data_IF_003292330136
#
_entry.id   IF_003292330136
#
_cell.length_a   1.000
_cell.length_b   1.000
_cell.length_c   1.000
_cell.angle_alpha   90.00
_cell.angle_beta   90.00
_cell.angle_gamma   90.00
#
_symmetry.space_group_name_H-M   'P 1'
#
loop_
_entity.id
_entity.type
_entity.pdbx_description
1 polymer ?
#
# COMPACT_ATOMS: atom_id res chain seq x y z
N UNK A 1 -38.73 -7.03 -29.10
CA UNK A 1 -38.49 -7.39 -27.81
C UNK A 1 -37.25 -7.51 -27.42
N UNK A 2 -36.47 -8.77 -28.29
CA UNK A 2 -35.16 -9.10 -28.19
C UNK A 2 -33.66 -8.01 -28.02
N UNK A 3 -34.40 -7.50 -29.14
CA UNK A 3 -32.94 -6.65 -29.37
C UNK A 3 -32.88 -5.42 -28.15
N UNK A 4 -33.95 -5.12 -27.75
CA UNK A 4 -34.82 -4.19 -26.59
C UNK A 4 -33.68 -4.39 -25.19
N UNK A 5 -33.59 -5.19 -24.94
CA UNK A 5 -32.97 -5.42 -23.54
C UNK A 5 -31.41 -5.57 -23.71
N UNK A 6 -30.89 -6.12 -24.53
CA UNK A 6 -29.15 -5.36 -25.32
C UNK A 6 -28.96 -4.49 -25.26
N UNK A 7 -29.82 -3.49 -25.59
CA UNK A 7 -29.35 -1.64 -25.99
C UNK A 7 -29.57 -1.41 -24.33
N UNK A 8 -30.72 -1.36 -23.43
CA UNK A 8 -30.77 -1.37 -22.25
C UNK A 8 -29.10 -1.84 -21.15
N UNK A 9 -28.93 -3.05 -21.47
CA UNK A 9 -27.78 -3.46 -21.15
C UNK A 9 -25.81 -2.78 -21.08
N UNK A 10 -26.41 -2.57 -22.29
CA UNK A 10 -25.42 -1.51 -23.11
C UNK A 10 -25.39 -0.08 -22.30
N UNK A 11 -26.30 0.14 -22.51
CA UNK A 11 -26.45 1.81 -21.50
C UNK A 11 -26.12 1.56 -20.06
N UNK A 12 -25.99 0.11 -19.61
CA UNK A 12 -25.46 -0.01 -17.95
C UNK A 12 -24.07 -0.20 -17.64
N UNK A 13 -23.53 -0.54 -19.36
CA UNK A 13 -21.97 -0.76 -18.85
C UNK A 13 -21.40 0.61 -18.44
N UNK A 14 -21.49 0.75 -16.84
CA UNK A 14 -20.09 1.75 -17.08
C UNK A 14 -19.07 0.92 -17.02
N UNK A 15 -17.93 2.08 -16.99
CA UNK A 15 -16.31 2.10 -16.59
C UNK A 15 -16.06 1.74 -15.52
N UNK A 16 -16.05 0.25 -15.14
CA UNK A 16 -14.72 -0.03 -14.24
C UNK A 16 -13.69 0.19 -13.92
N UNK A 17 -13.56 1.35 -12.90
CA UNK A 17 -12.13 1.73 -12.17
C UNK A 17 -11.76 1.12 -11.46
N UNK A 18 -10.62 -0.10 -11.36
CA UNK A 18 -9.84 -0.67 -10.26
C UNK A 18 -9.15 0.52 -9.63
N UNK A 19 -9.06 1.00 -8.90
CA UNK A 19 -8.43 2.00 -8.07
C UNK A 19 -7.47 1.17 -7.35
N UNK A 20 -6.23 1.20 -6.95
CA UNK A 20 -5.19 0.73 -6.29
C UNK A 20 -5.10 1.54 -5.04
N UNK A 21 -4.83 0.42 -4.12
CA UNK A 21 -4.91 1.26 -2.69
C UNK A 21 -3.64 2.05 -2.72
N UNK A 22 -3.28 3.12 -2.42
CA UNK A 22 -2.55 4.31 -2.37
C UNK A 22 -1.62 3.81 -1.52
N UNK A 23 -0.67 3.29 -1.57
CA UNK A 23 0.55 2.98 -0.68
C UNK A 23 1.27 3.61 0.65
N UNK A 24 2.03 3.22 1.62
CA UNK A 24 2.65 4.51 2.47
C UNK A 24 4.19 4.51 1.63
N UNK A 25 4.44 5.54 2.02
CA UNK A 25 5.59 6.52 1.98
C UNK A 25 6.73 6.34 2.98
N UNK A 26 7.70 5.91 2.95
CA UNK A 26 9.18 5.55 3.28
C UNK A 26 9.86 6.89 3.38
N UNK A 27 10.43 7.97 3.76
CA UNK A 27 11.42 8.63 3.74
C UNK A 27 12.57 8.11 4.06
N UNK A 28 13.92 8.35 3.07
CA UNK A 28 15.46 7.95 3.37
C UNK A 28 16.37 8.95 3.10
N UNK A 29 17.02 9.69 3.34
CA UNK A 29 18.14 10.34 2.79
C UNK A 29 17.61 11.49 2.18
N UNK A 30 16.47 11.82 2.42
CA UNK A 30 15.76 13.29 1.80
C UNK A 30 15.14 12.63 0.62
N UNK A 31 14.66 10.93 0.35
CA UNK A 31 13.99 10.80 -0.64
C UNK A 31 12.51 9.83 -0.29
N UNK A 32 11.78 10.21 -0.81
CA UNK A 32 10.68 9.23 -0.71
C UNK A 32 10.65 7.99 -1.57
N UNK A 33 9.79 7.11 -0.98
CA UNK A 33 9.65 5.80 -1.40
C UNK A 33 8.46 4.99 -1.24
N UNK A 34 7.65 4.91 -2.22
CA UNK A 34 6.55 4.09 -2.03
C UNK A 34 6.77 2.41 -1.35
N UNK A 35 6.44 2.32 -0.48
CA UNK A 35 6.45 0.88 0.45
C UNK A 35 4.94 -0.12 0.08
N UNK A 36 5.57 -1.33 -0.28
CA UNK A 36 4.23 -2.47 -0.53
C UNK A 36 3.46 -3.28 0.28
N UNK A 37 4.48 -2.92 1.62
CA UNK A 37 3.69 -3.43 3.09
C UNK A 37 3.02 -1.89 3.44
N UNK A 38 1.99 -2.32 4.89
CA UNK A 38 0.92 -1.45 5.13
C UNK A 38 1.45 -1.85 7.01
N UNK A 39 2.64 -1.16 7.50
CA UNK A 39 2.88 -1.71 8.80
C UNK A 39 1.85 -1.07 9.84
N UNK A 40 1.27 -0.12 9.54
CA UNK A 40 0.38 0.33 10.66
C UNK A 40 -1.01 -0.92 11.18
N UNK A 41 -1.00 -1.87 10.11
CA UNK A 41 -2.48 -2.90 10.02
C UNK A 41 -1.90 -3.64 11.34
N UNK A 42 -0.90 -4.12 11.38
CA UNK A 42 0.11 -4.74 12.56
C UNK A 42 -0.04 -4.31 13.62
N UNK A 43 -0.63 -3.14 13.95
CA UNK A 43 -0.83 -2.04 15.34
C UNK A 43 -1.77 -2.75 16.12
N UNK A 44 -2.09 -3.41 17.42
CA UNK A 44 -2.50 -3.86 18.21
C UNK A 44 -4.17 -2.92 18.22
N UNK A 45 -4.26 -1.64 18.20
CA UNK A 45 -5.22 -0.82 18.20
C UNK A 45 -4.97 -0.43 16.85
N UNK A 46 -5.28 -1.03 15.79
CA UNK A 46 -5.79 -0.69 14.01
C UNK A 46 -7.10 -0.43 14.29
N UNK A 47 -7.41 -0.84 14.84
CA UNK A 47 -9.30 -0.48 14.78
C UNK A 47 -9.73 0.66 15.16
N UNK A 48 -8.68 0.62 16.45
CA UNK A 48 -9.91 2.43 17.05
C UNK A 48 -8.99 3.40 16.13
N UNK A 49 -7.19 3.13 15.47
CA UNK A 49 -6.83 4.15 14.78
C UNK A 49 -7.54 4.39 13.19
N UNK A 50 -7.88 3.53 12.42
CA UNK A 50 -8.99 3.85 11.35
C UNK A 50 -10.31 4.36 11.65
N UNK A 51 -10.84 4.31 13.05
CA UNK A 51 -12.34 4.82 13.28
C UNK A 51 -12.15 6.77 13.67
N UNK A 52 -9.99 6.82 14.15
CA UNK A 52 -9.96 8.60 14.56
C UNK A 52 -9.59 8.87 13.05
N UNK A 53 -9.08 8.50 12.17
CA UNK A 53 -8.91 9.03 11.09
C UNK A 53 -9.88 9.26 9.84
N UNK A 54 -11.53 8.95 10.28
CA UNK A 54 -12.41 9.06 9.50
C UNK A 54 -12.10 8.94 8.05
N UNK A 55 -12.56 7.48 7.70
CA UNK A 55 -12.33 7.66 5.69
C UNK A 55 -13.42 8.21 5.20
N UNK A 56 -13.31 8.97 4.76
CA UNK A 56 -14.10 9.56 3.48
C UNK A 56 -14.09 9.08 2.73
N UNK A 57 -14.85 8.22 1.27
CA UNK A 57 -14.97 7.56 0.49
C UNK A 57 -14.29 7.68 -0.84
N UNK A 58 -12.72 7.07 -0.25
CA UNK A 58 -11.88 7.26 -1.78
C UNK A 58 -11.58 5.89 -1.89
N UNK A 59 -12.29 5.27 -2.92
CA UNK A 59 -11.55 4.12 -4.05
C UNK A 59 -10.13 3.90 -3.55
N UNK A 60 -9.42 4.55 -3.99
CA UNK A 60 -7.80 4.84 -3.58
C UNK A 60 -7.34 4.58 -2.45
N UNK A 61 -8.14 4.58 -1.44
CA UNK A 61 -7.78 4.83 0.47
C UNK A 61 -8.33 4.68 1.05
N UNK A 62 -8.73 3.25 0.88
CA UNK A 62 -9.79 2.07 1.38
C UNK A 62 -9.61 2.04 3.15
N UNK A 63 -8.08 2.68 3.41
CA UNK A 63 -7.80 2.42 4.72
C UNK A 63 -8.42 3.98 5.28
N UNK A 64 -8.41 5.47 4.56
CA UNK A 64 -8.75 6.22 5.35
C UNK A 64 -7.38 7.07 5.28
N UNK A 65 -5.96 6.69 5.47
CA UNK A 65 -4.91 7.03 5.27
C UNK A 65 -3.76 6.88 4.39
N UNK A 66 -2.84 7.33 4.46
CA UNK A 66 -1.85 7.01 4.03
C UNK A 66 -0.18 7.49 5.27
N UNK A 67 0.36 5.91 5.59
CA UNK A 67 0.93 6.25 6.70
C UNK A 67 2.68 7.07 5.88
N UNK A 68 2.81 7.53 6.64
CA UNK A 68 4.36 8.19 6.61
C UNK A 68 5.73 7.55 7.10
N UNK A 69 6.89 7.27 6.88
CA UNK A 69 7.53 6.71 7.43
C UNK A 69 9.11 7.17 7.50
N UNK A 70 9.80 6.85 8.50
CA UNK A 70 11.44 7.59 8.54
C UNK A 70 11.77 5.90 8.92
N UNK A 71 13.20 5.69 7.86
CA UNK A 71 14.47 5.02 8.97
C UNK A 71 15.51 5.84 8.89
N UNK A 72 16.07 5.76 10.36
CA UNK A 72 16.94 6.55 10.52
C UNK A 72 17.70 6.23 11.61
N UNK A 73 19.06 6.16 11.71
CA UNK A 73 19.73 5.21 12.66
C UNK A 73 19.39 4.26 13.22
N UNK A 74 19.48 2.83 12.34
CA UNK A 74 18.58 2.02 12.64
C UNK A 74 17.24 1.38 13.01
N UNK A 75 16.28 2.36 12.91
CA UNK A 75 14.91 2.50 13.80
C UNK A 75 14.09 3.18 12.84
N UNK A 76 12.92 2.28 12.86
CA UNK A 76 11.56 2.54 12.08
C UNK A 76 10.86 3.60 12.30
N UNK A 77 10.20 4.69 12.46
CA UNK A 77 9.70 5.24 12.66
C UNK A 77 7.94 5.98 11.95
N UNK A 78 7.22 6.19 12.60
CA UNK A 78 6.20 6.63 11.98
C UNK A 78 6.08 7.80 12.28
N UNK A 79 6.01 8.61 11.52
CA UNK A 79 6.00 10.45 11.44
C UNK A 79 4.52 10.91 11.52
N UNK A 80 3.84 10.34 10.80
CA UNK A 80 2.37 11.32 10.70
C UNK A 80 1.77 10.45 10.00
N UNK A 81 0.31 10.74 9.71
CA UNK A 81 -0.95 10.08 8.91
C UNK A 81 -0.91 11.09 8.17
N UNK A 82 -1.45 10.97 6.53
CA UNK A 82 -1.68 11.65 5.84
C UNK A 82 -3.15 11.14 5.72
N UNK A 83 -4.23 11.83 6.58
CA UNK A 83 -5.70 11.41 5.95
C UNK A 83 -6.12 11.86 5.34
N UNK A 84 -7.11 11.07 4.41
CA UNK A 84 -8.03 11.33 3.37
C UNK A 84 -7.28 11.57 1.93
N UNK A 85 -5.91 10.88 1.96
CA UNK A 85 -5.07 11.42 0.86
C UNK A 85 -5.04 11.88 -0.52
N UNK A 86 -6.53 11.22 -1.06
CA UNK A 86 -7.15 11.68 -1.94
C UNK A 86 -7.92 12.79 -2.42
N UNK A 87 -8.93 13.24 -1.05
CA UNK A 87 -9.62 14.70 -1.47
C UNK A 87 -9.21 15.66 -0.30
N UNK A 88 -8.86 16.62 -0.05
CA UNK A 88 -8.45 17.25 1.12
C UNK A 88 -7.55 16.94 2.45
N UNK A 89 -6.03 16.48 1.81
CA UNK A 89 -5.24 15.96 2.82
C UNK A 89 -4.78 16.88 4.10
N UNK A 90 -5.05 15.81 4.95
CA UNK A 90 -4.96 16.34 6.56
C UNK A 90 -3.61 15.63 7.48
N UNK A 91 -3.04 15.92 7.63
CA UNK A 91 -1.25 15.63 8.76
C UNK A 91 -1.68 15.43 10.07
N UNK A 92 -2.09 14.32 10.40
CA UNK A 92 -2.12 13.94 11.80
C UNK A 92 -1.08 13.35 12.31
N UNK A 93 -0.50 14.01 13.61
CA UNK A 93 0.49 13.47 14.20
C UNK A 93 0.88 11.92 14.98
N UNK A 94 1.83 11.30 14.60
CA UNK A 94 1.44 9.74 15.21
C UNK A 94 1.39 9.67 16.77
N UNK A 95 1.39 10.84 17.59
CA UNK A 95 1.25 10.93 19.12
C UNK A 95 0.00 11.19 19.26
N UNK A 96 -0.92 11.34 18.25
CA UNK A 96 -2.41 11.89 18.50
C UNK A 96 -2.87 10.64 18.44
N UNK A 97 -2.49 9.96 17.36
CA UNK A 97 -3.24 8.80 16.68
C UNK A 97 -2.81 7.55 17.88
N UNK A 98 -1.51 7.40 18.50
CA UNK A 98 -0.99 5.95 18.92
C UNK A 98 -1.42 6.41 20.10
N UNK A 99 -1.32 7.44 20.49
CA UNK A 99 -1.74 8.01 22.61
C UNK A 99 -0.21 7.92 22.97
N UNK A 100 0.66 7.89 22.07
CA UNK A 100 1.89 7.82 23.28
C UNK A 100 2.97 9.41 22.99
N UNK A 101 3.79 9.28 24.14
CA UNK A 101 4.43 11.21 24.21
C UNK A 101 5.94 11.02 23.48
N UNK A 102 6.17 11.87 22.55
CA UNK A 102 7.41 12.24 22.24
C UNK A 102 7.52 12.22 20.42
N UNK A 103 8.38 13.51 19.98
CA UNK A 103 8.06 14.11 18.59
C UNK A 103 7.80 13.01 17.36
N UNK A 104 9.02 11.42 17.97
CA UNK A 104 9.07 10.48 16.91
C UNK A 104 8.33 9.47 17.73
N UNK A 105 7.77 8.12 16.78
CA UNK A 105 7.24 6.90 17.31
C UNK A 105 7.80 6.22 16.80
N UNK A 106 9.19 5.42 17.61
CA UNK A 106 9.69 4.29 16.88
C UNK A 106 8.41 3.53 16.75
N UNK A 107 8.63 2.75 15.83
CA UNK A 107 7.51 1.51 15.48
C UNK A 107 7.77 0.49 16.17
N UNK A 108 7.68 0.32 18.11
CA UNK A 108 8.14 -0.53 18.75
C UNK A 108 7.40 -1.84 18.62
N UNK A 109 6.13 -1.77 17.77
CA UNK A 109 5.00 -2.93 17.17
C UNK A 109 5.19 -3.69 16.24
N UNK A 110 6.28 -3.25 15.40
CA UNK A 110 6.17 -3.66 14.20
C UNK A 110 7.11 -4.68 13.80
N UNK A 111 7.21 -5.53 13.24
CA UNK A 111 7.90 -6.51 13.07
C UNK A 111 7.58 -7.50 11.45
N UNK A 112 8.57 -7.17 10.95
CA UNK A 112 8.36 -7.44 8.89
C UNK A 112 8.97 -6.91 8.35
N UNK A 113 8.74 -6.74 7.27
CA UNK A 113 9.80 -6.47 5.75
C UNK A 113 9.48 -5.05 5.75
N UNK A 114 9.83 -4.29 4.94
CA UNK A 114 9.82 -3.01 4.58
C UNK A 114 10.62 -3.04 3.14
N UNK A 115 9.58 -3.04 2.41
CA UNK A 115 10.29 -3.31 0.90
C UNK A 115 9.57 -1.95 -0.17
N UNK A 116 10.50 -1.23 -0.92
CA UNK A 116 10.36 -0.01 -1.96
C UNK A 116 11.02 -0.48 -3.53
N UNK A 117 10.90 -0.13 -4.56
CA UNK A 117 11.08 -0.26 -5.36
C UNK A 117 12.26 0.71 -5.89
N UNK A 118 13.54 0.15 -6.76
CA UNK A 118 14.59 1.21 -6.92
C UNK A 118 14.76 1.07 -8.46
N UNK A 119 14.25 0.34 -9.25
CA UNK A 119 14.24 0.24 -10.85
C UNK A 119 12.81 0.43 -11.28
N UNK A 120 12.69 0.68 -12.76
CA UNK A 120 11.57 0.42 -13.15
C UNK A 120 11.22 -1.28 -13.36
N UNK A 121 9.59 -1.26 -14.10
CA UNK A 121 9.09 -2.70 -14.03
C UNK A 121 9.46 -3.11 -15.28
N UNK A 122 9.96 -4.71 -15.26
CA UNK A 122 9.73 -5.38 -16.35
C UNK A 122 8.95 -5.97 -16.58
N UNK A 123 7.73 -5.71 -17.81
CA UNK A 123 7.29 -6.66 -18.31
C UNK A 123 7.47 -8.31 -18.79
N UNK A 124 7.31 -9.12 -18.63
CA UNK A 124 7.53 -10.41 -18.96
C UNK A 124 6.22 -11.32 -19.46
N UNK A 125 6.91 -12.34 -20.14
CA UNK A 125 5.76 -13.33 -20.85
C UNK A 125 6.64 -14.76 -20.85
N UNK A 126 6.35 -15.59 -20.41
CA UNK A 126 7.08 -17.17 -20.04
C UNK A 126 6.01 -18.09 -20.27
N UNK A 127 5.75 -19.25 -21.11
CA UNK A 127 4.81 -20.25 -21.91
C UNK A 127 3.54 -19.61 -20.55
N UNK A 128 3.06 -18.73 -21.30
CA UNK A 128 1.38 -18.73 -20.62
C UNK A 128 1.41 -17.85 -19.07
N UNK A 129 2.58 -17.55 -18.94
CA UNK A 129 2.93 -17.07 -17.37
C UNK A 129 2.94 -15.83 -17.68
N UNK A 130 2.60 -14.50 -17.29
CA UNK A 130 2.50 -13.14 -17.52
C UNK A 130 2.93 -12.76 -16.00
N UNK A 131 4.17 -12.20 -16.03
CA UNK A 131 4.66 -11.20 -14.66
C UNK A 131 5.32 -9.52 -14.94
N UNK A 132 5.37 -9.20 -13.21
CA UNK A 132 5.99 -8.22 -13.57
C UNK A 132 7.66 -8.33 -12.69
N UNK A 133 9.12 -7.90 -13.05
CA UNK A 133 10.08 -7.75 -12.51
C UNK A 133 10.28 -6.16 -11.99
N UNK A 134 11.04 -6.27 -10.84
CA UNK A 134 11.66 -5.12 -10.43
C UNK A 134 13.04 -5.34 -9.49
N UNK A 135 13.52 -4.43 -9.57
CA UNK A 135 14.83 -4.50 -8.43
C UNK A 135 14.03 -3.83 -7.08
N UNK A 136 13.91 -4.02 -5.85
CA UNK A 136 14.07 -3.30 -4.71
C UNK A 136 15.11 -3.85 -3.88
N UNK A 137 14.63 -2.69 -2.30
CA UNK A 137 15.34 -2.66 -1.29
C UNK A 137 14.36 -3.39 -0.24
N UNK A 138 14.78 -3.85 0.45
CA UNK A 138 13.99 -4.65 1.65
C UNK A 138 15.01 -4.80 3.10
N UNK A 139 14.28 -3.75 4.03
CA UNK A 139 14.17 -3.98 5.14
C UNK A 139 13.71 -4.50 6.02
N UNK A 140 14.75 -5.43 6.80
CA UNK A 140 13.85 -6.42 7.47
C UNK A 140 13.68 -5.54 8.99
N UNK A 141 12.27 -5.55 9.59
CA UNK A 141 12.09 -4.69 10.71
C UNK A 141 12.06 -5.59 11.68
N UNK A 142 12.53 -5.33 13.19
CA UNK A 142 12.61 -6.43 14.45
C UNK A 142 11.94 -5.41 15.70
N UNK A 143 10.34 -5.60 15.88
CA UNK A 143 10.08 -4.46 17.24
C UNK A 143 10.64 -3.36 16.60
N UNK A 144 10.96 -2.33 15.69
CA UNK A 144 11.20 -0.86 15.30
C UNK A 144 12.31 -0.90 14.88
N UNK A 145 13.25 -1.91 15.21
CA UNK A 145 14.80 -1.87 14.77
C UNK A 145 14.75 -2.58 13.20
N UNK A 146 15.71 -2.18 13.10
CA UNK A 146 16.14 -1.67 11.17
C UNK A 146 17.62 -3.77 11.34
N UNK A 147 17.48 -4.63 11.33
CA UNK A 147 18.03 -5.62 11.39
C UNK A 147 19.14 -6.55 9.84
N UNK A 148 18.27 -6.26 8.77
CA UNK A 148 18.99 -6.25 7.88
C UNK A 148 18.82 -5.60 7.22
N UNK A 149 19.60 -5.01 5.84
CA UNK A 149 19.11 -4.90 4.88
C UNK A 149 19.60 -5.02 3.16
N UNK A 150 18.42 -5.56 2.33
CA UNK A 150 18.98 -6.41 0.92
C UNK A 150 18.22 -5.47 -0.24
N UNK A 151 19.11 -5.59 -1.63
CA UNK A 151 18.69 -5.46 -2.94
C UNK A 151 18.18 -7.06 -3.04
N UNK A 152 17.28 -7.07 -3.83
CA UNK A 152 16.93 -8.25 -4.81
C UNK A 152 16.06 -8.00 -5.83
N UNK A 153 15.85 -8.76 -6.70
CA UNK A 153 14.77 -9.28 -8.02
C UNK A 153 13.51 -9.38 -7.08
N UNK A 154 12.41 -8.80 -7.05
CA UNK A 154 10.84 -8.56 -6.93
C UNK A 154 10.57 -9.17 -8.11
N UNK A 155 9.98 -10.78 -8.10
CA UNK A 155 8.87 -11.43 -9.39
C UNK A 155 7.69 -11.72 -9.02
N UNK A 156 6.58 -10.85 -9.27
CA UNK A 156 5.32 -11.50 -9.71
C UNK A 156 4.96 -12.07 -10.79
N UNK A 157 4.38 -13.12 -10.78
CA UNK A 157 3.78 -13.77 -11.57
C UNK A 157 2.59 -14.27 -11.60
N UNK A 158 1.75 -14.51 -12.88
CA UNK A 158 0.44 -14.55 -12.65
C UNK A 158 -0.21 -15.65 -14.15
N UNK A 159 -0.81 -16.40 -13.97
CA UNK A 159 -0.96 -17.45 -15.02
C UNK A 159 -2.36 -16.82 -15.42
N UNK A 160 -1.93 -16.97 -17.33
CA UNK A 160 -2.98 -16.56 -17.62
C UNK A 160 -3.88 -17.09 -18.40
N UNK A 161 -3.67 -18.65 -18.50
CA UNK A 161 -4.80 -19.93 -18.03
C UNK A 161 -6.10 -19.79 -17.65
N UNK A 162 -5.75 -19.21 -16.30
CA UNK A 162 -6.65 -18.84 -15.44
C UNK A 162 -7.75 -17.29 -15.87
N UNK A 163 -7.22 -16.99 -16.42
CA UNK A 163 -8.12 -15.81 -17.11
C UNK A 163 -9.39 -15.76 -17.70
N UNK A 164 -9.36 -17.08 -18.62
CA UNK A 164 -10.24 -17.38 -19.62
C UNK A 164 -11.66 -18.55 -18.50
N UNK A 165 -11.78 -17.74 -17.40
CA UNK A 165 -12.72 -18.91 -16.64
C UNK A 165 -13.97 -18.03 -15.76
N UNK A 166 -13.21 -16.53 -16.10
CA UNK A 166 -14.12 -15.15 -15.11
C UNK A 166 -15.12 -14.65 -16.44
N UNK A 167 -15.60 -15.55 -17.89
CA UNK A 167 -15.99 -14.63 -18.66
C UNK A 167 -16.93 -15.94 -18.91
N UNK A 168 -18.28 -16.14 -17.92
CA UNK A 168 -19.53 -16.64 -18.06
C UNK A 168 -19.81 -17.03 -16.81
N UNK A 169 -21.18 -15.81 -16.45
CA UNK A 169 -22.53 -15.79 -15.78
C UNK A 169 -22.80 -14.68 -15.56
#
# INVERSE_FOLDING_TARGET
MRYLLLFVLLLFSSLSYSTQQIKDELEMNGSKFDIDEYPLQEHSNYELIVKKVNSRECTGSRRGYQGQWLIQNNKFYLLYLVKNPCMDSEYLNANEILGEEGFLNVATWYTGNVTFRISPVELYRVDGDSGIKYEAVVYTINQGNVTSREIKDIIRSWNDSNKSLKQDK
#
